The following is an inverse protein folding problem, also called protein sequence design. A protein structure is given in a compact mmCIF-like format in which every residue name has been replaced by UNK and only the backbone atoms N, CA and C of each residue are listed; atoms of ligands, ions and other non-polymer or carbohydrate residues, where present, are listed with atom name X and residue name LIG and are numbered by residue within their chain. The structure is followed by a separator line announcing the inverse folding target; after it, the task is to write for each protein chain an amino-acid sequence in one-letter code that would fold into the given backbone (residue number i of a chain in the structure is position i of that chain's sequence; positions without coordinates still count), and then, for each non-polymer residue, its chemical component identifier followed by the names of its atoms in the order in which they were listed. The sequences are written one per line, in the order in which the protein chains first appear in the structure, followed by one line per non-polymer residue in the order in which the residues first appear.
data_IF_909878887195
#
_entry.id   IF_909878887195
#
_cell.length_a   1.000
_cell.length_b   1.000
_cell.length_c   1.000
_cell.angle_alpha   90.00
_cell.angle_beta   90.00
_cell.angle_gamma   90.00
#
_symmetry.space_group_name_H-M   'P 1'
#
loop_
_entity.id
_entity.type
_entity.pdbx_description
1 polymer ?
#
# COMPACT_ATOMS: atom_id res chain seq x y z
N UNK A 1 23.86 17.97 37.73
CA UNK A 1 22.38 17.92 36.86
C UNK A 1 22.70 16.37 36.41
N UNK A 2 21.64 15.53 36.46
CA UNK A 2 21.88 14.26 35.74
C UNK A 2 21.56 14.03 34.17
N UNK A 3 22.34 13.28 33.91
CA UNK A 3 22.21 13.26 32.30
C UNK A 3 20.95 13.00 31.69
N UNK A 4 20.57 13.76 30.91
CA UNK A 4 19.31 13.65 30.02
C UNK A 4 19.37 12.55 29.19
N UNK A 5 17.80 12.10 28.79
CA UNK A 5 18.00 10.94 27.93
C UNK A 5 17.09 11.37 27.23
N UNK A 6 17.27 10.83 26.05
CA UNK A 6 16.23 10.80 24.82
C UNK A 6 15.12 9.49 25.06
N UNK A 7 13.80 9.98 24.93
CA UNK A 7 13.24 9.15 24.39
C UNK A 7 12.49 9.23 23.07
N UNK A 8 11.84 7.90 22.46
CA UNK A 8 11.62 8.34 21.07
C UNK A 8 10.55 7.24 21.26
N UNK A 9 9.49 7.46 20.14
CA UNK A 9 8.16 7.14 19.92
C UNK A 9 7.97 6.85 18.52
N UNK A 10 7.69 5.84 17.73
CA UNK A 10 6.79 5.45 16.59
C UNK A 10 5.99 4.69 16.38
N UNK A 11 5.22 5.02 16.08
CA UNK A 11 3.82 4.60 15.43
C UNK A 11 4.06 3.58 14.75
N UNK A 12 3.23 2.48 15.01
CA UNK A 12 3.99 1.07 14.56
C UNK A 12 3.12 0.87 13.26
N UNK A 13 3.40 1.02 12.17
CA UNK A 13 2.72 0.58 11.26
C UNK A 13 1.46 1.79 10.89
N UNK A 14 1.73 2.83 11.09
CA UNK A 14 0.32 3.51 11.22
C UNK A 14 -0.08 3.90 9.88
N UNK A 15 0.39 4.09 8.64
CA UNK A 15 0.22 4.37 7.18
C UNK A 15 -0.74 2.71 7.03
N UNK A 16 -0.41 1.69 7.27
CA UNK A 16 -1.85 0.60 6.43
C UNK A 16 -2.43 0.61 7.90
N UNK A 17 -2.89 0.86 9.10
CA UNK A 17 -3.51 1.07 10.21
C UNK A 17 -4.44 2.51 9.22
N UNK A 18 -3.68 3.69 8.95
CA UNK A 18 -4.99 4.40 8.27
C UNK A 18 -5.25 4.24 7.38
N UNK A 19 -5.17 3.03 6.25
CA UNK A 19 -5.43 2.44 5.19
C UNK A 19 -6.75 1.69 5.89
N UNK A 20 -6.06 0.74 6.52
CA UNK A 20 -7.58 0.09 6.98
C UNK A 20 -8.71 0.39 7.13
N UNK A 21 -8.68 1.65 8.05
CA UNK A 21 -9.40 3.07 8.52
C UNK A 21 -10.33 3.21 7.02
N UNK A 22 -9.51 4.07 6.25
CA UNK A 22 -9.96 4.83 5.22
C UNK A 22 -10.64 3.85 4.32
N UNK A 23 -10.16 2.78 4.10
CA UNK A 23 -10.43 1.89 2.87
C UNK A 23 -11.91 0.80 3.89
N UNK A 24 -11.90 0.82 4.85
CA UNK A 24 -12.93 0.06 5.43
C UNK A 24 -12.58 -1.43 5.61
N UNK A 25 -11.37 -1.80 4.81
CA UNK A 25 -11.51 -3.22 4.34
C UNK A 25 -11.19 -3.90 6.00
N UNK A 26 -12.18 -4.98 6.08
CA UNK A 26 -11.89 -5.80 6.88
C UNK A 26 -11.34 -6.67 7.42
N UNK A 27 -10.82 -7.56 6.44
CA UNK A 27 -9.59 -8.18 6.80
C UNK A 27 -8.45 -7.90 7.60
N UNK A 28 -7.86 -6.29 6.85
CA UNK A 28 -7.14 -5.46 7.68
C UNK A 28 -7.34 -4.94 9.18
N UNK A 29 -8.63 -4.58 9.09
CA UNK A 29 -9.39 -4.31 10.32
C UNK A 29 -9.13 -5.17 11.23
N UNK A 30 -9.49 -6.63 11.03
CA UNK A 30 -9.24 -7.56 11.79
C UNK A 30 -8.41 -8.10 12.18
N UNK A 31 -7.17 -8.10 11.07
CA UNK A 31 -5.88 -8.55 11.47
C UNK A 31 -5.26 -7.20 12.46
N UNK A 32 -5.19 -6.08 12.27
CA UNK A 32 -4.66 -5.52 13.15
C UNK A 32 -5.57 -5.09 14.48
N UNK A 33 -6.89 -5.55 14.99
CA UNK A 33 -7.74 -5.66 15.70
C UNK A 33 -7.70 -7.17 16.76
N UNK A 34 -6.68 -8.45 15.75
CA UNK A 34 -5.89 -9.02 16.93
C UNK A 34 -4.38 -9.34 17.03
N UNK A 35 -4.00 -7.72 16.90
CA UNK A 35 -2.53 -7.83 17.06
C UNK A 35 -1.67 -8.58 15.98
N UNK A 36 -2.31 -8.87 14.67
CA UNK A 36 -1.54 -9.70 13.72
C UNK A 36 -0.53 -8.96 12.89
N UNK A 37 0.71 -9.71 12.23
CA UNK A 37 1.51 -9.11 11.56
C UNK A 37 0.89 -9.20 10.60
N UNK A 38 0.64 -7.67 9.78
CA UNK A 38 -0.39 -7.82 8.20
C UNK A 38 0.53 -8.17 7.22
N UNK A 39 2.30 -7.81 7.33
CA UNK A 39 3.11 -8.55 6.41
C UNK A 39 3.43 -9.62 5.94
N UNK A 40 3.27 -10.68 7.47
CA UNK A 40 3.14 -11.51 7.35
C UNK A 40 1.98 -12.38 6.81
N UNK A 41 0.32 -11.50 6.83
CA UNK A 41 -0.39 -12.05 6.27
C UNK A 41 -0.72 -11.87 4.88
N UNK A 42 -0.39 -10.92 4.36
CA UNK A 42 -0.12 -10.26 3.31
C UNK A 42 1.09 -11.29 2.74
N UNK A 43 2.23 -11.64 3.13
CA UNK A 43 3.28 -12.77 2.11
C UNK A 43 2.24 -14.43 2.26
N UNK A 44 1.34 -14.56 3.32
CA UNK A 44 0.85 -16.31 3.08
C UNK A 44 -0.08 -15.91 1.99
N UNK A 45 -0.74 -14.84 2.03
CA UNK A 45 -2.08 -14.85 0.91
C UNK A 45 -1.23 -14.46 -0.44
N UNK A 46 -0.16 -14.10 -0.77
CA UNK A 46 0.26 -13.78 -2.02
C UNK A 46 1.29 -15.18 -2.08
N UNK A 47 1.90 -15.55 -1.52
CA UNK A 47 2.65 -16.92 -2.05
C UNK A 47 1.89 -17.99 -1.45
N UNK A 48 0.50 -17.91 -1.41
CA UNK A 48 -0.25 -19.25 -1.13
C UNK A 48 0.71 -20.29 0.22
N UNK A 49 0.85 -19.74 1.13
CA UNK A 49 1.79 -20.89 2.25
C UNK A 49 0.66 -20.10 3.52
N UNK A 50 0.93 -21.21 4.13
CA UNK A 50 0.38 -21.61 5.67
C UNK A 50 1.42 -20.24 6.33
N UNK A 51 0.48 -18.95 7.25
CA UNK A 51 1.23 -17.86 8.07
C UNK A 51 2.64 -18.52 8.74
N UNK A 52 2.56 -19.97 9.06
CA UNK A 52 3.25 -20.62 9.68
C UNK A 52 5.10 -20.63 9.15
N UNK A 53 4.44 -20.77 7.51
CA UNK A 53 5.50 -20.80 6.69
C UNK A 53 6.76 -19.53 6.35
N UNK A 54 6.18 -18.69 6.76
CA UNK A 54 6.28 -17.10 6.04
C UNK A 54 8.13 -17.29 6.76
N UNK A 55 8.78 -16.89 5.73
CA UNK A 55 9.88 -16.25 6.09
C UNK A 55 10.28 -15.35 6.70
N UNK A 56 11.33 -14.05 6.86
CA UNK A 56 11.80 -13.03 7.11
C UNK A 56 12.14 -12.53 5.31
N UNK A 57 12.32 -13.20 4.74
CA UNK A 57 12.61 -13.00 2.88
C UNK A 57 11.08 -12.64 2.30
N UNK A 58 9.97 -13.63 2.94
CA UNK A 58 8.30 -13.85 2.30
C UNK A 58 7.82 -12.28 3.11
N UNK A 59 7.94 -12.21 4.07
CA UNK A 59 7.81 -10.82 5.12
C UNK A 59 8.11 -9.58 4.31
N UNK A 60 9.76 -9.66 3.87
CA UNK A 60 10.44 -8.40 3.34
C UNK A 60 9.83 -7.84 1.69
N UNK A 61 9.36 -9.07 1.11
CA UNK A 61 8.33 -9.14 -0.05
C UNK A 61 7.27 -8.46 -0.07
N UNK A 62 6.50 -9.06 1.21
CA UNK A 62 5.04 -8.01 1.31
C UNK A 62 4.98 -6.93 1.88
N UNK A 63 6.51 -6.15 2.83
CA UNK A 63 6.52 -4.81 2.86
C UNK A 63 6.55 -4.28 1.26
N UNK A 64 6.52 -4.96 0.39
CA UNK A 64 7.38 -4.25 -0.82
C UNK A 64 5.86 -4.03 -1.70
N UNK A 65 5.31 -5.06 -1.69
CA UNK A 65 4.25 -5.45 -2.10
C UNK A 65 3.38 -4.21 -1.37
N UNK A 66 2.56 -4.48 0.34
CA UNK A 66 2.11 -3.59 0.87
C UNK A 66 2.14 -2.26 0.11
N UNK A 67 3.66 -1.42 0.32
CA UNK A 67 3.73 -0.20 0.33
C UNK A 67 4.09 0.36 -1.11
N UNK A 68 4.21 -0.72 -2.05
CA UNK A 68 3.58 -0.35 -3.86
C UNK A 68 2.63 0.16 -3.57
N UNK A 69 1.78 -0.91 -3.79
CA UNK A 69 0.24 -1.58 -3.77
C UNK A 69 -0.44 -0.14 -3.46
N UNK A 70 -0.40 -0.02 -1.91
CA UNK A 70 -0.73 1.07 -1.38
C UNK A 70 -0.95 2.36 -2.01
N UNK A 71 0.35 3.02 -2.58
CA UNK A 71 0.14 3.46 -3.33
C UNK A 71 -0.21 3.88 -4.80
N UNK A 72 -0.42 2.56 -4.94
CA UNK A 72 -1.33 2.52 -6.33
C UNK A 72 -0.50 2.24 -7.51
N UNK A 73 1.30 2.08 -7.23
CA UNK A 73 2.01 1.43 -8.33
C UNK A 73 0.99 0.34 -9.10
N UNK A 74 1.75 0.45 -10.78
CA UNK A 74 1.45 -0.64 -11.56
C UNK A 74 2.59 -2.06 -11.21
N UNK A 75 2.15 -3.17 -12.13
CA UNK A 75 3.16 -4.44 -11.82
C UNK A 75 4.44 -4.22 -12.09
N UNK A 76 4.30 -3.11 -13.19
CA UNK A 76 5.79 -2.69 -13.45
C UNK A 76 6.50 -1.96 -12.41
N UNK A 77 5.97 -0.47 -11.98
CA UNK A 77 5.88 -0.18 -10.84
C UNK A 77 6.57 -0.64 -9.85
N UNK A 78 5.76 -1.96 -9.32
CA UNK A 78 5.93 -2.34 -8.33
C UNK A 78 7.50 -3.41 -8.19
N UNK A 79 7.71 -3.74 -9.58
CA UNK A 79 9.02 -4.73 -10.05
C UNK A 79 9.69 -3.63 -9.50
N UNK A 80 9.74 -2.31 -10.11
CA UNK A 80 11.29 -1.36 -9.88
C UNK A 80 11.17 -1.14 -8.47
N UNK A 81 9.74 -0.75 -7.41
CA UNK A 81 10.31 -0.20 -6.57
C UNK A 81 10.59 -1.83 -5.23
N UNK A 82 9.96 -2.86 -5.50
CA UNK A 82 10.55 -4.06 -4.72
C UNK A 82 12.17 -3.89 -5.09
N UNK A 83 12.88 -4.11 -5.79
CA UNK A 83 14.53 -3.82 -6.35
C UNK A 83 14.86 -2.94 -5.58
N UNK A 84 14.57 -1.57 -6.05
CA UNK A 84 15.49 -0.34 -4.97
C UNK A 84 15.01 0.00 -4.14
N UNK A 85 13.84 -0.11 -3.08
CA UNK A 85 13.34 0.54 -2.24
C UNK A 85 13.56 -1.04 -0.90
N UNK A 86 13.48 -2.47 -1.20
CA UNK A 86 13.90 -3.50 -0.31
C UNK A 86 14.66 -4.35 -0.78
N UNK A 87 15.49 -4.36 -2.13
CA UNK A 87 16.36 -5.24 -2.87
C UNK A 87 15.92 -6.45 -3.15
N UNK A 88 14.19 -6.27 -3.46
CA UNK A 88 13.44 -8.06 -3.53
C UNK A 88 13.54 -7.44 -5.12
N UNK A 89 13.86 -8.65 -6.03
CA UNK A 89 13.76 -9.23 -7.73
C UNK A 89 12.64 -10.00 -7.55
N UNK A 90 11.79 -9.21 -8.39
CA UNK A 90 10.87 -9.63 -9.19
C UNK A 90 10.49 -9.70 -11.19
N UNK A 91 10.03 -10.95 -11.13
CA UNK A 91 9.78 -10.77 -12.57
C UNK A 91 8.47 -9.92 -12.89
N UNK A 92 8.31 -9.36 -14.00
CA UNK A 92 6.91 -8.64 -14.21
C UNK A 92 5.97 -9.77 -14.32
N UNK A 93 5.69 -10.59 -13.98
CA UNK A 93 4.67 -11.98 -14.35
C UNK A 93 4.77 -12.22 -12.99
N UNK A 94 5.39 -11.85 -11.75
CA UNK A 94 5.76 -12.31 -10.08
C UNK A 94 5.20 -11.21 -9.83
N UNK A 95 5.26 -10.13 -10.10
CA UNK A 95 4.66 -8.08 -9.91
C UNK A 95 3.36 -8.42 -10.24
N UNK A 96 2.70 -9.30 -11.34
CA UNK A 96 1.57 -9.02 -11.68
C UNK A 96 0.25 -10.26 -10.77
N UNK A 97 0.95 -11.57 -10.25
CA UNK A 97 0.55 -12.73 -9.75
C UNK A 97 -0.01 -11.49 -8.57
N UNK A 98 1.61 -10.92 -7.93
CA UNK A 98 1.04 -10.58 -6.10
C UNK A 98 0.07 -9.17 -6.20
N UNK A 99 0.36 -8.27 -7.14
CA UNK A 99 -0.54 -7.61 -7.30
C UNK A 99 -2.14 -8.10 -7.53
N UNK A 100 -2.27 -9.07 -8.38
CA UNK A 100 -4.00 -9.64 -7.73
C UNK A 100 -4.13 -10.60 -6.74
N UNK A 101 -3.70 -10.89 -6.25
CA UNK A 101 -3.76 -11.59 -5.11
C UNK A 101 -3.56 -10.64 -3.84
N UNK A 102 -3.16 -9.80 -3.86
CA UNK A 102 -2.93 -8.67 -2.86
C UNK A 102 -4.62 -7.74 -2.99
N UNK A 103 -5.35 -7.93 -4.34
CA UNK A 103 -6.30 -6.75 -4.28
C UNK A 103 -7.61 -8.06 -3.94
N UNK A 104 -7.27 -9.07 -4.39
CA UNK A 104 -8.08 -10.04 -4.12
C UNK A 104 -8.35 -10.45 -2.08
N UNK A 105 -6.82 -10.62 -1.98
CA UNK A 105 -7.02 -10.50 -0.28
C UNK A 105 -7.49 -9.03 0.28
N UNK A 106 -7.24 -8.22 -0.11
CA UNK A 106 -7.77 -6.78 0.35
C UNK A 106 -8.92 -5.59 -0.59
N UNK A 107 -10.06 -6.58 -0.80
CA UNK A 107 -11.01 -5.88 -1.64
C UNK A 107 -11.55 -4.43 -1.21
N UNK A 108 -11.18 -3.85 0.13
CA UNK A 108 -11.92 -2.72 0.80
C UNK A 108 -10.83 -1.73 -0.06
N UNK A 109 -9.56 -1.84 -0.19
CA UNK A 109 -8.51 -1.21 -0.47
C UNK A 109 -8.50 -0.84 -2.40
N UNK A 110 -9.05 -2.14 -2.95
CA UNK A 110 -8.88 -1.88 -4.50
C UNK A 110 -10.57 -0.91 -4.57
N UNK A 111 -11.21 -1.54 -3.68
CA UNK A 111 -12.83 -0.27 -3.95
C UNK A 111 -12.46 1.04 -3.61
N UNK A 112 -12.06 1.29 -2.66
CA UNK A 112 -11.24 2.84 -2.94
C UNK A 112 -10.49 3.38 -3.33
N UNK A 113 -9.51 2.70 -3.83
CA UNK A 113 -8.37 3.27 -5.01
C UNK A 113 -9.16 3.86 -6.21
N UNK A 114 -10.36 2.47 -6.58
CA UNK A 114 -11.20 2.99 -7.86
C UNK A 114 -12.30 3.96 -7.77
N UNK A 115 -12.84 4.59 -6.35
CA UNK A 115 -13.57 5.58 -6.20
C UNK A 115 -12.30 6.49 -6.38
N UNK A 116 -11.31 6.58 -5.80
CA UNK A 116 -10.34 7.95 -5.95
C UNK A 116 -9.98 8.21 -7.51
N UNK A 117 -9.87 7.54 -8.29
CA UNK A 117 -9.65 7.34 -9.84
C UNK A 117 -10.63 8.23 -10.19
N UNK A 118 -11.72 7.58 -10.00
CA UNK A 118 -13.05 8.36 -10.57
C UNK A 118 -13.34 9.71 -10.32
N UNK A 119 -13.19 10.25 -8.99
CA UNK A 119 -12.46 11.66 -7.80
C UNK A 119 -11.84 12.18 -8.78
N UNK A 120 -10.93 11.79 -9.01
CA UNK A 120 -9.79 12.71 -9.27
C UNK A 120 -10.13 12.84 -10.84
N UNK A 121 -10.55 11.89 -11.68
CA UNK A 121 -11.22 12.14 -13.09
C UNK A 121 -12.07 13.22 -13.47
N UNK A 122 -12.89 13.35 -12.16
CA UNK A 122 -13.68 14.43 -12.13
C UNK A 122 -13.27 15.64 -11.69
N UNK A 123 -12.26 15.59 -11.37
CA UNK A 123 -11.71 17.08 -10.72
C UNK A 123 -11.72 17.12 -9.60
N UNK A 124 -12.37 16.49 -8.79
CA UNK A 124 -12.68 16.63 -7.23
C UNK A 124 -11.33 16.78 -6.24
N UNK A 125 -11.82 17.54 -5.61
CA UNK A 125 -10.40 17.29 -4.53
C UNK A 125 -10.25 15.78 -3.68
N UNK A 126 -9.01 15.49 -2.98
CA UNK A 126 -9.20 14.34 -1.89
C UNK A 126 -9.57 15.03 -0.86
N UNK A 127 -10.60 14.68 0.36
CA UNK A 127 -10.42 14.64 1.71
C UNK A 127 -10.00 14.08 2.27
N UNK A 128 -9.16 14.50 3.24
CA UNK A 128 -8.92 13.62 4.46
C UNK A 128 -9.81 12.93 5.77
N UNK A 129 -9.23 12.31 6.32
CA UNK A 129 -10.38 11.96 7.56
C UNK A 129 -9.94 13.32 8.76
N UNK A 130 -8.90 14.14 8.52
CA UNK A 130 -8.85 15.47 9.28
C UNK A 130 -9.66 16.48 8.82
N UNK A 131 -10.36 16.55 7.58
CA UNK A 131 -10.65 17.73 7.14
C UNK A 131 -10.11 18.26 6.30
N UNK A 132 -8.93 18.10 5.40
CA UNK A 132 -8.22 18.29 4.83
C UNK A 132 -8.49 18.39 3.39
N UNK A 133 -8.70 19.70 2.19
CA UNK A 133 -9.05 19.26 1.04
C UNK A 133 -8.12 19.31 -0.03
N UNK A 134 -7.33 18.36 -0.62
CA UNK A 134 -6.26 18.40 -1.19
C UNK A 134 -6.72 19.05 -2.98
N UNK A 135 -7.03 20.13 -3.70
CA UNK A 135 -7.59 20.87 -4.51
C UNK A 135 -6.51 20.64 -5.76
N UNK A 136 -6.27 20.47 -7.04
CA UNK A 136 -5.61 20.30 -8.27
C UNK A 136 -5.55 18.65 -8.68
N UNK A 137 -6.65 17.71 -8.43
CA UNK A 137 -6.14 16.88 -9.07
C UNK A 137 -6.09 16.36 -10.28
N UNK A 138 -6.95 17.16 -11.12
CA UNK A 138 -7.10 16.90 -12.86
C UNK A 138 -5.43 16.88 -13.46
N UNK A 139 -4.71 18.22 -13.03
CA UNK A 139 -3.35 18.29 -13.67
C UNK A 139 -2.37 17.53 -12.91
N UNK A 140 -2.18 17.38 -11.64
CA UNK A 140 -1.41 16.23 -10.86
C UNK A 140 -1.55 14.96 -11.56
N UNK A 141 -2.69 13.99 -12.05
CA UNK A 141 -3.27 12.73 -12.41
C UNK A 141 -3.10 12.87 -13.98
N UNK A 142 -3.52 13.73 -14.60
CA UNK A 142 -2.53 14.41 -16.27
C UNK A 142 -1.45 14.24 -16.09
N UNK A 143 -0.70 14.69 -15.53
CA UNK A 143 1.17 14.52 -15.28
C UNK A 143 1.21 13.17 -14.88
N UNK A 144 0.82 12.35 -14.19
CA UNK A 144 1.45 11.07 -13.48
C UNK A 144 0.92 9.79 -14.85
N UNK A 145 -0.33 10.49 -15.58
CA UNK A 145 -0.44 9.55 -16.73
C UNK A 145 1.00 9.52 -17.74
N UNK A 146 1.33 10.49 -17.81
CA UNK A 146 2.14 11.31 -18.98
C UNK A 146 3.24 10.86 -18.69
N UNK A 147 4.18 10.56 -17.79
CA UNK A 147 5.40 10.43 -17.61
C UNK A 147 5.44 9.02 -17.07
N UNK A 148 4.31 8.08 -17.26
CA UNK A 148 4.62 6.47 -17.28
C UNK A 148 5.36 5.80 -15.95
N UNK A 149 5.79 6.64 -14.90
CA UNK A 149 6.77 6.42 -13.85
C UNK A 149 5.19 5.56 -12.72
N UNK A 150 4.45 5.91 -13.19
CA UNK A 150 3.20 5.50 -12.02
C UNK A 150 1.67 5.20 -12.93
N UNK A 151 2.05 4.66 -13.89
CA UNK A 151 0.97 4.97 -15.36
C UNK A 151 -0.47 4.65 -14.97
N UNK A 152 -1.02 5.66 -14.96
CA UNK A 152 -2.66 6.20 -14.64
C UNK A 152 -3.35 5.28 -13.75
N UNK A 153 -2.45 5.12 -12.06
CA UNK A 153 -2.81 4.01 -11.24
C UNK A 153 -2.25 4.81 -10.15
N UNK A 154 -0.96 5.96 -10.08
CA UNK A 154 -0.06 6.46 -8.82
C UNK A 154 -0.49 7.56 -8.06
N UNK A 155 -2.10 8.33 -8.49
CA UNK A 155 -2.38 9.70 -8.05
C UNK A 155 -2.95 9.83 -6.98
N UNK A 156 -3.15 8.52 -5.93
CA UNK A 156 -4.07 8.41 -5.06
C UNK A 156 -3.27 8.49 -3.46
N UNK A 157 -1.97 8.25 -3.18
CA UNK A 157 -1.61 8.65 -2.32
C UNK A 157 -1.08 10.08 -1.58
#
# INVERSE_FOLDING_TARGET
PSPERLVKGDFSQIELRVLAEVTGDERMRSAFAAGEDLHRLTAAAILGLPSAEVSKEHRQLAKAVNFGLVFGQSAAGLQHYAQASYGVDLSLDEAQVARRRFFETYPGVAAWQRDQRGRAGRGEGLLTPGGRTAHHLREAWARACADGVGGCQGGVA
#
